data_IF_302691595386
#
_entry.id   IF_302691595386
#
_cell.length_a   1.000
_cell.length_b   1.000
_cell.length_c   1.000
_cell.angle_alpha   90.00
_cell.angle_beta   90.00
_cell.angle_gamma   90.00
#
_symmetry.space_group_name_H-M   'P 1'
#
loop_
_entity.id
_entity.type
_entity.pdbx_description
1 polymer ?
#
# COMPACT_ATOMS: atom_id res chain seq x y z
N UNK A 1 -1.73 -6.03 47.09
CA UNK A 1 -2.20 -4.89 45.56
C UNK A 1 -1.48 -5.05 44.47
N UNK A 2 -1.82 -6.12 43.63
CA UNK A 2 -0.84 -6.07 42.74
C UNK A 2 -0.59 -4.92 41.52
N UNK A 3 0.85 -4.77 41.17
CA UNK A 3 1.03 -4.50 40.24
C UNK A 3 0.71 -4.80 38.96
N UNK A 4 -0.23 -4.61 38.21
CA UNK A 4 -0.50 -4.72 36.75
C UNK A 4 -0.15 -3.69 35.95
N UNK A 5 1.04 -4.02 35.27
CA UNK A 5 1.35 -3.02 34.73
C UNK A 5 1.62 -3.59 33.07
N UNK A 6 0.59 -4.41 32.85
CA UNK A 6 0.90 -5.44 31.56
C UNK A 6 0.04 -4.82 30.39
N UNK A 7 0.30 -3.39 30.08
CA UNK A 7 -0.12 -2.97 28.70
C UNK A 7 0.71 -1.80 28.19
N UNK A 8 1.89 -2.11 28.86
CA UNK A 8 3.22 -1.88 28.00
C UNK A 8 3.59 -2.73 26.59
N UNK A 9 2.11 -2.77 25.44
CA UNK A 9 2.30 -3.13 24.26
C UNK A 9 3.85 -2.78 23.27
N UNK A 10 4.68 -3.21 23.90
CA UNK A 10 6.27 -2.81 22.89
C UNK A 10 6.63 -3.55 22.07
N UNK A 11 5.69 -4.70 20.97
CA UNK A 11 5.81 -5.41 20.33
C UNK A 11 5.77 -4.53 18.73
N UNK A 12 7.05 -3.84 18.63
CA UNK A 12 7.07 -3.43 16.93
C UNK A 12 6.27 -4.69 15.97
N UNK A 13 5.54 -4.61 15.32
CA UNK A 13 5.51 -5.17 14.22
C UNK A 13 6.10 -5.89 13.51
N UNK A 14 6.59 -7.09 13.43
CA UNK A 14 7.82 -7.99 12.56
C UNK A 14 8.07 -7.31 11.68
N UNK A 15 7.60 -6.51 10.99
CA UNK A 15 7.72 -6.16 9.58
C UNK A 15 7.96 -4.74 9.46
N UNK A 16 7.59 -4.35 10.94
CA UNK A 16 8.20 -2.77 11.02
C UNK A 16 10.03 -3.04 11.68
N UNK A 17 9.80 -4.13 12.48
CA UNK A 17 11.64 -4.17 12.77
C UNK A 17 12.20 -4.65 11.77
N UNK A 18 11.88 -5.46 10.71
CA UNK A 18 12.54 -5.77 9.63
C UNK A 18 13.24 -4.41 9.25
N UNK A 19 12.46 -4.00 8.69
CA UNK A 19 12.50 -2.93 8.21
C UNK A 19 13.34 -1.60 8.54
N UNK A 20 13.69 -1.66 9.88
CA UNK A 20 14.55 -0.71 10.77
C UNK A 20 15.82 -1.41 10.67
N UNK A 21 15.71 -2.39 10.92
CA UNK A 21 17.03 -3.23 10.38
C UNK A 21 17.67 -2.83 8.79
N UNK A 22 16.89 -2.82 7.82
CA UNK A 22 17.45 -2.82 6.48
C UNK A 22 17.89 -1.28 6.20
N UNK A 23 17.19 -0.35 7.11
CA UNK A 23 17.75 1.19 7.24
C UNK A 23 19.06 1.08 7.97
N UNK A 24 19.38 0.61 9.11
CA UNK A 24 20.46 0.53 9.77
C UNK A 24 21.48 -0.16 9.20
N UNK A 25 21.65 -1.34 8.26
CA UNK A 25 22.56 -1.91 8.00
C UNK A 25 22.68 -0.99 6.52
N UNK A 26 22.03 -0.49 5.57
CA UNK A 26 22.39 0.64 4.68
C UNK A 26 23.25 1.45 4.95
N UNK A 27 22.76 2.16 6.19
CA UNK A 27 23.76 3.48 6.95
C UNK A 27 24.98 2.93 7.64
N UNK A 28 24.93 1.57 7.69
CA UNK A 28 26.02 1.46 8.42
C UNK A 28 26.94 0.55 6.96
N UNK A 29 26.73 0.93 5.55
CA UNK A 29 27.64 0.66 4.81
C UNK A 29 27.17 -0.46 3.86
N UNK A 30 26.64 -1.37 3.95
CA UNK A 30 26.07 -2.65 3.45
C UNK A 30 26.12 -2.91 2.25
N UNK A 31 26.50 -3.08 1.44
CA UNK A 31 26.86 -3.10 -0.16
C UNK A 31 25.34 -3.90 -0.61
N UNK A 32 25.11 -4.80 -0.11
CA UNK A 32 24.28 -6.52 -0.28
C UNK A 32 23.46 -6.10 0.73
N UNK A 33 22.20 -6.39 1.11
CA UNK A 33 20.86 -6.80 2.06
C UNK A 33 19.73 -7.49 1.77
N UNK A 34 19.57 -9.30 1.77
CA UNK A 34 18.84 -9.90 1.10
C UNK A 34 18.17 -10.46 2.81
N UNK A 35 16.43 -9.97 2.22
CA UNK A 35 15.87 -10.65 3.31
C UNK A 35 15.16 -12.26 2.78
N UNK A 36 14.47 -12.79 3.70
CA UNK A 36 13.68 -13.84 3.35
C UNK A 36 12.37 -13.65 4.04
N UNK A 37 11.26 -13.18 3.13
CA UNK A 37 9.86 -13.35 3.53
C UNK A 37 9.02 -13.48 2.16
N UNK A 38 8.01 -13.85 2.56
CA UNK A 38 6.91 -14.17 1.26
C UNK A 38 5.88 -12.95 1.64
N UNK A 39 5.89 -12.17 2.95
CA UNK A 39 4.67 -11.54 3.22
C UNK A 39 4.82 -9.68 1.90
N UNK A 40 3.17 -9.58 1.49
CA UNK A 40 3.12 -8.59 0.99
C UNK A 40 3.66 -7.05 1.99
N UNK A 41 3.40 -7.06 3.21
CA UNK A 41 3.26 -5.57 3.78
C UNK A 41 5.09 -5.38 4.20
N UNK A 42 5.97 -6.51 4.30
CA UNK A 42 7.19 -6.61 4.20
C UNK A 42 7.74 -6.07 2.51
N UNK A 43 7.41 -6.26 1.42
CA UNK A 43 7.53 -5.73 -0.03
C UNK A 43 6.88 -4.56 -0.29
N UNK A 44 5.86 -4.14 0.39
CA UNK A 44 5.61 -2.96 0.22
C UNK A 44 6.45 -2.14 1.01
N UNK A 45 6.72 -2.35 2.35
CA UNK A 45 7.61 -1.31 3.09
C UNK A 45 8.86 -1.09 2.45
N UNK A 46 9.76 -2.55 1.87
CA UNK A 46 11.05 -2.31 1.28
C UNK A 46 10.97 -1.51 0.11
N UNK A 47 9.79 -1.26 -0.71
CA UNK A 47 9.68 -0.74 -1.85
C UNK A 47 9.53 0.70 -1.74
N UNK A 48 8.96 0.91 -0.32
CA UNK A 48 8.83 2.43 -0.50
C UNK A 48 10.07 3.16 0.66
N UNK A 49 10.56 2.26 0.99
CA UNK A 49 11.89 3.29 2.18
C UNK A 49 13.03 2.60 1.08
N UNK A 50 13.21 1.85 0.19
CA UNK A 50 14.08 2.07 -0.58
C UNK A 50 14.09 3.08 -1.91
N UNK A 51 12.62 3.67 -2.08
CA UNK A 51 12.36 4.67 -2.94
C UNK A 51 12.36 6.02 -1.81
N UNK A 52 11.83 5.93 -1.32
CA UNK A 52 12.06 7.07 -0.41
C UNK A 52 12.70 7.45 0.10
N UNK A 53 13.91 7.02 1.28
CA UNK A 53 15.29 6.82 1.74
C UNK A 53 16.34 7.22 0.55
N UNK A 54 16.26 6.86 -0.61
CA UNK A 54 16.91 6.68 -1.79
C UNK A 54 18.23 6.01 -1.32
N UNK A 55 17.81 4.75 -0.91
CA UNK A 55 19.03 3.91 -0.71
C UNK A 55 19.43 3.34 -1.54
N UNK A 56 21.35 3.44 -1.51
CA UNK A 56 22.02 3.31 -2.23
C UNK A 56 22.49 1.67 -2.34
N UNK A 57 22.13 0.99 -1.38
CA UNK A 57 22.61 -0.40 -1.45
C UNK A 57 21.69 -1.25 -2.00
N UNK A 58 22.13 -2.58 -2.27
CA UNK A 58 21.10 -3.61 -3.15
C UNK A 58 20.79 -4.38 -2.46
N UNK A 59 19.41 -4.07 -2.58
CA UNK A 59 18.28 -5.14 -1.32
C UNK A 59 17.60 -5.86 -2.35
N UNK A 60 17.16 -7.31 -1.54
CA UNK A 60 17.28 -8.03 -1.97
C UNK A 60 15.65 -8.63 -1.59
N UNK A 61 14.78 -8.97 -1.72
CA UNK A 61 13.24 -9.88 -1.20
C UNK A 61 13.78 -11.16 -1.46
N UNK A 62 14.21 -12.09 -1.05
CA UNK A 62 13.98 -13.78 -1.17
C UNK A 62 12.88 -14.28 -0.59
N UNK A 63 11.66 -15.25 -1.27
CA UNK A 63 10.49 -15.94 -1.14
C UNK A 63 11.46 -17.40 -0.21
N UNK A 64 10.68 -18.14 0.24
CA UNK A 64 11.00 -19.91 0.91
C UNK A 64 11.00 -20.52 -0.61
N UNK A 65 10.88 -20.43 -1.57
CA UNK A 65 10.91 -20.98 -2.56
C UNK A 65 12.17 -20.98 -3.06
N UNK A 66 12.99 -20.09 -2.64
CA UNK A 66 14.81 -19.95 -3.61
C UNK A 66 14.32 -18.64 -4.34
N UNK A 67 12.90 -18.19 -4.52
CA UNK A 67 12.77 -16.91 -5.51
C UNK A 67 13.22 -15.76 -5.04
N UNK A 68 14.38 -14.86 -5.45
CA UNK A 68 14.21 -13.41 -5.74
C UNK A 68 14.18 -12.75 -6.34
N UNK A 69 13.58 -11.28 -5.28
CA UNK A 69 13.09 -9.85 -6.34
C UNK A 69 13.84 -9.09 -6.00
N UNK A 70 14.37 -8.17 -7.01
CA UNK A 70 15.24 -7.66 -6.99
C UNK A 70 14.37 -5.97 -6.21
N UNK A 71 14.51 -5.33 -5.18
CA UNK A 71 13.56 -4.03 -5.18
C UNK A 71 13.83 -3.18 -5.43
N UNK A 72 15.78 -2.89 -5.23
CA UNK A 72 16.08 -1.57 -6.31
C UNK A 72 15.56 -1.84 -7.94
N UNK A 73 15.79 -2.91 -8.57
CA UNK A 73 15.02 -2.62 -9.80
C UNK A 73 13.10 -2.74 -9.96
N UNK A 74 12.53 -3.35 -8.82
CA UNK A 74 11.01 -3.01 -8.49
C UNK A 74 10.65 -1.48 -8.69
N UNK A 75 11.99 -0.48 -7.53
CA UNK A 75 11.88 1.10 -7.42
C UNK A 75 12.37 1.61 -8.78
N UNK A 76 12.90 1.28 -9.62
CA UNK A 76 13.51 1.89 -10.79
C UNK A 76 12.23 2.17 -11.87
N UNK A 77 11.57 0.29 -12.37
CA UNK A 77 10.55 0.01 -12.42
C UNK A 77 9.51 1.18 -12.54
N UNK A 78 8.80 1.74 -11.13
CA UNK A 78 7.66 2.19 -10.62
C UNK A 78 8.05 3.61 -10.36
N UNK A 79 9.11 3.77 -10.00
CA UNK A 79 9.36 5.33 -9.55
C UNK A 79 8.50 5.98 -9.26
N UNK A 80 7.84 6.96 -8.92
CA UNK A 80 7.08 7.96 -7.67
C UNK A 80 5.99 6.98 -7.27
N UNK A 81 5.48 5.95 -8.37
CA UNK A 81 4.72 5.21 -7.51
C UNK A 81 4.66 4.33 -6.71
N UNK A 82 6.34 4.49 -6.17
CA UNK A 82 6.25 3.54 -4.89
C UNK A 82 6.10 4.03 -3.90
N UNK A 83 5.54 5.54 -3.57
CA UNK A 83 5.35 6.27 -2.83
C UNK A 83 3.54 5.82 -2.78
N UNK A 84 3.20 5.75 -3.80
CA UNK A 84 1.55 6.16 -4.04
C UNK A 84 1.13 4.02 -3.51
N UNK A 85 1.51 3.65 -3.79
CA UNK A 85 1.71 1.57 -3.16
C UNK A 85 1.11 1.07 -1.65
N UNK A 86 1.34 2.06 -0.69
CA UNK A 86 0.75 1.95 0.58
C UNK A 86 -0.95 2.20 0.57
N UNK A 87 -0.83 3.54 0.11
CA UNK A 87 -2.59 4.53 -0.18
C UNK A 87 -3.39 3.18 -1.25
N UNK A 88 -2.69 3.20 -2.06
CA UNK A 88 -3.63 1.67 -2.97
C UNK A 88 -3.61 0.37 -2.10
N UNK A 89 -2.57 -0.44 -1.33
CA UNK A 89 -2.82 -1.37 -0.92
C UNK A 89 -3.90 -1.28 0.08
N UNK A 90 -4.04 -0.23 1.50
CA UNK A 90 -4.71 0.23 2.40
C UNK A 90 -5.88 0.32 1.68
N UNK A 91 -6.21 1.29 0.59
CA UNK A 91 -8.30 1.29 -0.13
C UNK A 91 -8.41 -0.15 -0.91
N UNK A 92 -7.38 -0.81 -1.17
CA UNK A 92 -7.84 -2.26 -1.87
C UNK A 92 -7.95 -3.02 -0.85
N UNK A 93 -7.64 -3.32 0.58
CA UNK A 93 -7.92 -4.55 1.38
C UNK A 93 -7.02 -4.55 1.80
N UNK A 94 -6.30 -4.49 3.29
CA UNK A 94 -4.83 -4.75 3.99
C UNK A 94 -5.70 -5.74 5.61
N UNK A 95 -4.85 -6.51 5.65
CA UNK A 95 -5.06 -7.36 7.14
C UNK A 95 -6.10 -6.10 8.31
N UNK A 96 -6.10 -5.20 8.20
CA UNK A 96 -7.08 -4.63 9.16
C UNK A 96 -8.14 -3.87 8.31
N UNK A 97 -8.41 -3.92 7.07
CA UNK A 97 -9.64 -2.86 6.16
C UNK A 97 -10.25 -3.77 5.49
N UNK A 98 -11.15 -3.42 4.81
CA UNK A 98 -11.98 -4.27 3.96
C UNK A 98 -12.41 -3.78 2.86
N UNK A 99 -11.98 -5.07 1.70
CA UNK A 99 -11.46 -4.82 0.58
C UNK A 99 -12.90 -3.89 -0.25
N UNK A 100 -12.38 -3.13 -1.61
CA UNK A 100 -14.22 -2.57 -2.37
C UNK A 100 -14.78 -3.99 -2.92
N UNK A 101 -15.91 -3.99 -3.16
CA UNK A 101 -16.51 -5.27 -4.27
C UNK A 101 -16.25 -5.56 -5.46
N UNK A 102 -16.01 -6.65 -5.46
CA UNK A 102 -15.40 -7.12 -6.68
C UNK A 102 -14.35 -6.43 -7.49
N UNK A 103 -13.36 -5.65 -6.55
CA UNK A 103 -12.04 -5.28 -6.99
C UNK A 103 -11.34 -6.23 -5.79
N UNK A 104 -10.26 -6.33 -6.64
CA UNK A 104 -9.00 -7.39 -5.92
C UNK A 104 -7.70 -6.02 -5.88
N UNK A 105 -6.72 -6.74 -5.32
CA UNK A 105 -5.37 -6.02 -5.28
C UNK A 105 -4.70 -5.52 -6.59
N UNK A 106 -4.66 -6.45 -7.89
CA UNK A 106 -4.13 -6.63 -9.07
C UNK A 106 -4.75 -5.96 -9.56
N UNK A 107 -6.00 -5.52 -9.58
CA UNK A 107 -6.75 -4.71 -9.96
C UNK A 107 -6.94 -3.40 -10.12
N UNK A 108 -6.41 -3.45 -8.60
CA UNK A 108 -6.23 -1.92 -7.84
C UNK A 108 -4.88 -0.90 -8.49
N UNK A 109 -3.88 -2.59 -8.48
CA UNK A 109 -2.31 -2.24 -8.75
C UNK A 109 -2.37 -1.94 -10.45
N UNK A 110 -3.37 -2.35 -11.47
CA UNK A 110 -3.17 -1.50 -12.45
C UNK A 110 -4.22 -0.59 -12.97
N UNK A 111 -4.71 -0.35 -11.90
CA UNK A 111 -5.52 1.12 -11.48
C UNK A 111 -4.14 1.89 -11.48
N UNK A 112 -3.78 1.91 -10.40
CA UNK A 112 -2.55 2.73 -9.82
C UNK A 112 -1.71 2.88 -11.33
N UNK A 113 -1.08 1.77 -11.68
CA UNK A 113 -0.05 2.05 -12.65
C UNK A 113 -0.41 2.79 -14.17
N UNK A 114 -1.91 2.60 -14.47
CA UNK A 114 -2.27 3.44 -15.52
C UNK A 114 -3.16 5.06 -15.21
N UNK A 115 -3.21 5.31 -13.86
CA UNK A 115 -3.22 6.44 -13.17
C UNK A 115 -2.09 7.25 -12.74
N UNK A 116 -2.71 8.62 -12.27
CA UNK A 116 -1.49 9.56 -11.13
C UNK A 116 -2.48 9.70 -10.00
N UNK A 117 -2.20 9.04 -8.81
CA UNK A 117 -3.11 9.76 -7.74
C UNK A 117 -2.08 9.85 -6.68
N UNK A 118 -1.61 11.47 -6.38
CA UNK A 118 -0.53 11.86 -5.88
C UNK A 118 -1.34 11.80 -4.42
N UNK A 119 -2.60 12.15 -3.93
CA UNK A 119 -3.37 11.86 -2.67
C UNK A 119 -3.04 10.55 -1.72
N UNK A 120 -2.69 9.59 -3.13
CA UNK A 120 -2.33 8.31 -2.06
C UNK A 120 -0.78 8.67 -1.31
N UNK A 121 0.18 8.89 -1.71
CA UNK A 121 1.34 9.48 -1.12
C UNK A 121 1.20 10.92 -0.17
N UNK A 122 0.45 11.51 -0.67
CA UNK A 122 1.02 12.95 -0.09
C UNK A 122 -0.29 13.40 1.08
N UNK A 123 -1.15 12.57 1.36
CA UNK A 123 -2.23 12.26 1.92
C UNK A 123 -2.68 11.51 2.20
N UNK A 124 -3.08 10.18 1.93
CA UNK A 124 -3.05 8.79 2.57
C UNK A 124 -1.74 8.76 3.48
N UNK A 125 -1.68 8.43 4.87
CA UNK A 125 -0.53 8.46 5.69
C UNK A 125 0.25 9.03 6.59
N UNK A 126 -0.75 10.90 6.44
CA UNK A 126 -0.25 11.87 7.22
C UNK A 126 -0.59 12.06 8.55
N UNK A 127 0.04 12.60 9.02
CA UNK A 127 -0.29 12.36 10.80
C UNK A 127 -1.20 13.50 11.11
N UNK A 128 -1.57 14.65 10.03
CA UNK A 128 -2.03 15.51 10.51
C UNK A 128 -3.49 15.76 8.93
N UNK A 129 -3.68 14.70 8.21
CA UNK A 129 -4.63 14.40 7.28
C UNK A 129 -5.87 14.28 8.20
N UNK A 130 -7.15 15.30 7.92
CA UNK A 130 -8.11 14.88 8.16
C UNK A 130 -9.09 13.95 7.76
N UNK A 131 -9.99 13.52 8.02
CA UNK A 131 -11.15 12.06 7.50
C UNK A 131 -11.86 13.08 6.40
N UNK A 132 -12.02 14.31 6.17
CA UNK A 132 -12.18 14.68 4.77
C UNK A 132 -11.30 14.88 3.89
N UNK A 133 -9.90 15.12 4.12
CA UNK A 133 -8.84 14.86 3.10
C UNK A 133 -8.62 13.54 2.36
N UNK A 134 -8.40 12.39 3.89
CA UNK A 134 -8.19 10.70 3.25
C UNK A 134 -9.35 10.80 1.96
N UNK A 135 -10.74 11.19 2.73
CA UNK A 135 -12.01 11.00 1.70
C UNK A 135 -11.18 11.49 0.40
N UNK A 136 -11.51 13.02 0.57
CA UNK A 136 -11.31 13.25 -1.24
C UNK A 136 -9.71 13.22 -1.90
N UNK A 137 -8.54 12.44 -0.95
CA UNK A 137 -7.77 11.50 -1.69
C UNK A 137 -8.11 10.50 -2.11
N UNK A 138 -8.93 9.74 -1.92
CA UNK A 138 -9.32 8.47 -2.23
C UNK A 138 -9.91 8.51 -2.83
N UNK A 139 -10.88 9.35 -3.58
CA UNK A 139 -12.51 9.24 -4.28
C UNK A 139 -11.72 9.08 -6.22
N UNK A 140 -10.55 9.99 -6.38
CA UNK A 140 -10.28 9.51 -7.84
C UNK A 140 -10.15 8.27 -7.65
N UNK A 141 -9.50 7.38 -7.04
CA UNK A 141 -8.83 6.15 -7.00
C UNK A 141 -9.87 5.51 -7.14
N UNK A 142 -11.05 5.40 -6.20
CA UNK A 142 -12.34 4.71 -6.65
C UNK A 142 -13.06 5.08 -7.99
N UNK A 143 -13.39 6.11 -8.44
CA UNK A 143 -13.77 6.10 -9.90
C UNK A 143 -13.07 5.96 -10.40
N UNK A 144 -11.93 5.73 -10.99
CA UNK A 144 -11.47 5.06 -11.93
C UNK A 144 -11.21 3.84 -11.58
N UNK A 145 -11.24 2.80 -10.38
CA UNK A 145 -11.25 1.59 -10.25
C UNK A 145 -12.43 1.13 -10.45
N UNK A 146 -13.66 1.39 -10.19
CA UNK A 146 -15.04 1.44 -10.84
C UNK A 146 -14.97 1.68 -11.95
N UNK A 147 -14.68 2.01 -13.27
CA UNK A 147 -14.64 2.64 -14.52
C UNK A 147 -15.87 3.69 -14.39
N UNK A 148 -15.97 4.56 -13.10
CA UNK A 148 -16.47 5.42 -13.76
C UNK A 148 -15.88 6.97 -14.24
N UNK A 149 -16.96 7.56 -14.80
CA UNK A 149 -16.27 8.96 -15.41
C UNK A 149 -15.75 9.43 -14.38
N UNK A 150 -14.72 10.26 -14.73
CA UNK A 150 -14.24 11.85 -13.93
C UNK A 150 -15.07 12.35 -13.63
N UNK A 151 -14.96 13.09 -12.13
CA UNK A 151 -15.92 14.12 -12.13
C UNK A 151 -17.29 13.62 -11.09
N UNK A 152 -17.55 12.33 -11.38
CA UNK A 152 -18.96 11.62 -11.10
C UNK A 152 -18.96 11.76 -8.99
N UNK A 153 -19.68 12.39 -8.67
CA UNK A 153 -19.58 12.31 -7.25
C UNK A 153 -19.62 10.46 -6.07
N UNK A 154 -19.32 10.32 -5.37
CA UNK A 154 -19.10 8.94 -5.16
C UNK A 154 -20.76 8.26 -4.79
N UNK A 155 -21.57 9.50 -4.48
CA UNK A 155 -23.08 8.75 -3.80
C UNK A 155 -23.80 8.53 -5.41
N UNK A 156 -23.45 9.44 -6.64
CA UNK A 156 -23.61 9.10 -8.29
C UNK A 156 -22.85 7.47 -8.39
N UNK A 157 -22.02 7.50 -8.87
CA UNK A 157 -21.14 6.15 -8.47
C UNK A 157 -22.14 5.02 -7.93
N UNK A 158 -21.96 4.69 -6.61
CA UNK A 158 -22.63 4.41 -5.33
C UNK A 158 -24.26 3.61 -6.31
N UNK A 159 -24.87 4.38 -6.55
CA UNK A 159 -26.12 4.82 -7.08
C UNK A 159 -26.07 3.93 -8.17
N UNK A 160 -25.41 3.83 -9.18
CA UNK A 160 -25.32 3.62 -10.88
C UNK A 160 -24.87 1.59 -10.66
N UNK A 161 -23.43 1.47 -9.84
CA UNK A 161 -23.53 0.52 -9.76
C UNK A 161 -24.21 -0.57 -8.84
N UNK A 162 -24.89 0.06 -7.93
CA UNK A 162 -26.34 -0.63 -6.95
C UNK A 162 -27.59 -0.95 -8.40
N UNK A 163 -27.41 -0.17 -8.86
CA UNK A 163 -29.05 -0.23 -10.40
C UNK A 163 -28.51 -0.85 -11.20
N UNK A 164 -27.08 -1.29 -11.76
CA UNK A 164 -26.69 -1.99 -12.12
C UNK A 164 -26.96 -3.22 -12.52
N UNK A 165 -26.81 -3.76 -11.03
CA UNK A 165 -26.54 -5.04 -10.32
C UNK A 165 -27.81 -5.52 -10.55
N UNK A 166 -29.28 -4.67 -10.06
CA UNK A 166 -30.69 -5.44 -9.85
C UNK A 166 -30.75 -5.66 -11.03
N UNK A 167 -30.92 -4.76 -12.14
CA UNK A 167 -30.90 -5.52 -13.93
C UNK A 167 -30.11 -6.43 -14.42
N UNK A 168 -29.52 -6.78 -13.77
CA UNK A 168 -28.67 -8.13 -13.93
C UNK A 168 -29.60 -9.50 -13.25
N UNK A 169 -29.88 -9.22 -11.86
CA UNK A 169 -30.38 -10.02 -11.19
C UNK A 169 -31.55 -10.33 -11.00
N UNK A 170 -32.80 -9.62 -12.37
CA UNK A 170 -33.91 -9.23 -12.67
C UNK A 170 -34.36 -10.29 -13.86
N UNK A 171 -33.17 -10.68 -14.32
CA UNK A 171 -33.53 -11.55 -15.43
C UNK A 171 -32.92 -13.27 -15.24
#
# INVERSE_FOLDING_TARGET
>A
MDTSDDSAFGHDEADITIISYVLEASNAGKSVIRLLSNDTDVFLLLVYWVYRANLRCKIQMEHWDGAILDINATCDDLGPKCLQLFGMHTLSGCDTTSYPYGKGRIGALKTLLAGNFPGLADVLGEVGATEADLLEAAKPFFLVLYDQPPRTSIESARFMLFTKKKRKASK
#
